data_IF_186487961553
#
_entry.id   IF_186487961553
#
_cell.length_a   1.000
_cell.length_b   1.000
_cell.length_c   1.000
_cell.angle_alpha   90.00
_cell.angle_beta   90.00
_cell.angle_gamma   90.00
#
_symmetry.space_group_name_H-M   'P 1'
#
loop_
_entity.id
_entity.type
_entity.pdbx_description
1 polymer ?
#
# COMPACT_ATOMS: atom_id res chain seq x y z
N UNK A 1 27.22 16.45 -10.02
CA UNK A 1 27.28 15.68 -9.58
C UNK A 1 27.28 14.37 -10.86
N UNK A 2 28.78 13.17 -10.66
CA UNK A 2 28.96 12.67 -11.68
C UNK A 2 27.76 11.99 -12.59
N UNK A 3 28.32 11.50 -13.67
CA UNK A 3 27.38 10.60 -14.52
C UNK A 3 26.87 9.29 -13.72
N UNK A 4 27.61 8.88 -13.33
CA UNK A 4 27.46 7.20 -12.36
C UNK A 4 26.42 7.77 -10.99
N UNK A 5 26.62 8.96 -10.17
CA UNK A 5 25.53 8.68 -9.39
C UNK A 5 24.13 9.43 -10.16
N UNK A 6 24.33 9.76 -10.91
CA UNK A 6 22.66 10.11 -11.74
C UNK A 6 22.23 9.27 -12.16
N UNK A 7 22.93 8.23 -13.03
CA UNK A 7 22.37 6.61 -13.17
C UNK A 7 21.59 6.10 -12.42
N UNK A 8 22.70 6.08 -10.96
CA UNK A 8 22.24 4.97 -9.49
C UNK A 8 20.70 6.13 -9.07
N UNK A 9 20.71 7.10 -8.67
CA UNK A 9 19.56 8.05 -8.42
C UNK A 9 18.26 7.31 -9.34
N UNK A 10 18.55 7.51 -10.66
CA UNK A 10 16.87 7.27 -11.74
C UNK A 10 17.40 6.05 -11.55
N UNK A 11 17.57 5.00 -11.96
CA UNK A 11 16.96 3.61 -11.06
C UNK A 11 16.58 3.41 -10.07
N UNK A 12 16.80 3.63 -9.26
CA UNK A 12 16.46 4.23 -7.33
C UNK A 12 14.91 4.47 -8.02
N UNK A 13 14.76 5.72 -8.04
CA UNK A 13 13.40 6.37 -8.72
C UNK A 13 12.58 5.48 -9.76
N UNK A 14 13.19 4.69 -10.34
CA UNK A 14 12.04 4.18 -11.63
C UNK A 14 11.93 2.85 -10.46
N UNK A 15 12.86 2.07 -9.82
CA UNK A 15 12.39 1.23 -9.05
C UNK A 15 11.02 1.28 -7.83
N UNK A 16 11.09 2.46 -7.22
CA UNK A 16 10.36 3.06 -6.38
C UNK A 16 8.96 3.12 -6.91
N UNK A 17 8.81 3.59 -8.16
CA UNK A 17 7.60 3.91 -9.08
C UNK A 17 6.98 2.46 -9.29
N UNK A 18 7.48 1.45 -10.04
CA UNK A 18 7.67 0.43 -10.32
C UNK A 18 7.38 -0.38 -9.19
N UNK A 19 7.32 -0.56 -7.88
CA UNK A 19 7.55 -1.05 -6.69
C UNK A 19 5.92 -0.13 -5.89
N UNK A 20 6.04 0.55 -5.82
CA UNK A 20 4.67 1.29 -5.58
C UNK A 20 3.37 1.02 -6.70
N UNK A 21 3.34 1.05 -8.24
CA UNK A 21 2.20 0.91 -8.67
C UNK A 21 1.74 -0.72 -8.22
N UNK A 22 2.77 -1.75 -8.44
CA UNK A 22 2.61 -3.16 -7.99
C UNK A 22 2.22 -3.02 -7.07
N UNK A 23 2.66 -3.05 -5.63
CA UNK A 23 2.30 -2.42 -4.47
C UNK A 23 0.62 -2.31 -4.53
N UNK A 24 0.76 -0.93 -4.60
CA UNK A 24 -1.16 -0.92 -4.80
C UNK A 24 -1.67 -1.78 -5.32
N UNK A 25 -1.55 -2.50 -6.33
CA UNK A 25 -2.30 -3.35 -7.10
C UNK A 25 -2.53 -4.39 -6.08
N UNK A 26 -1.12 -5.42 -5.43
CA UNK A 26 -1.76 -6.12 -4.47
C UNK A 26 -1.77 -5.62 -3.74
N UNK A 27 -2.30 -5.01 -3.06
CA UNK A 27 -2.65 -4.41 -1.98
C UNK A 27 -4.83 -4.22 -2.43
N UNK A 28 -4.90 -3.62 -3.32
CA UNK A 28 -6.18 -3.71 -3.54
C UNK A 28 -6.77 -5.55 -3.51
N UNK A 29 -5.89 -6.20 -4.49
CA UNK A 29 -5.84 -7.95 -4.17
C UNK A 29 -6.19 -7.96 -3.16
N UNK A 30 -5.35 -7.90 -2.13
CA UNK A 30 -5.24 -8.29 -0.73
C UNK A 30 -6.82 -7.52 0.33
N UNK A 31 -7.41 -6.46 0.00
CA UNK A 31 -8.52 -5.86 0.55
C UNK A 31 -9.24 -6.76 0.15
N UNK A 32 -9.86 -7.02 -1.04
CA UNK A 32 -10.64 -7.81 -1.69
C UNK A 32 -10.60 -9.45 -0.83
N UNK A 33 -9.95 -10.09 -0.44
CA UNK A 33 -8.77 -11.20 -0.19
C UNK A 33 -9.66 -11.53 1.19
N UNK A 34 -9.03 -10.31 1.88
CA UNK A 34 -9.76 -10.62 3.87
C UNK A 34 -11.20 -9.92 3.70
N UNK A 35 -11.86 -9.37 2.78
CA UNK A 35 -13.27 -9.27 2.71
C UNK A 35 -14.08 -10.63 2.25
N UNK A 36 -13.61 -11.33 1.60
CA UNK A 36 -13.95 -12.43 0.85
C UNK A 36 -13.69 -14.00 1.75
N UNK A 37 -12.39 -13.93 2.75
CA UNK A 37 -12.55 -14.48 3.82
C UNK A 37 -13.12 -14.83 4.79
N UNK A 38 -12.95 -13.55 5.17
CA UNK A 38 -14.07 -13.12 6.22
C UNK A 38 -15.81 -13.59 6.25
N UNK A 39 -15.63 -12.91 4.93
CA UNK A 39 -16.94 -13.21 4.79
C UNK A 39 -17.78 -14.86 4.42
N UNK A 40 -16.49 -15.93 4.39
CA UNK A 40 -16.29 -17.56 4.26
C UNK A 40 -17.06 -18.09 5.76
N UNK A 41 -16.49 -16.71 7.11
CA UNK A 41 -16.35 -17.62 7.87
C UNK A 41 -18.22 -18.18 8.37
N UNK A 42 -18.07 -19.47 8.89
CA UNK A 42 -19.34 -19.71 9.95
C UNK A 42 -19.48 -18.44 10.87
N UNK A 43 -21.02 -17.79 10.75
CA UNK A 43 -21.23 -16.94 11.50
C UNK A 43 -21.20 -15.61 11.55
N UNK A 44 -20.42 -15.59 10.25
CA UNK A 44 -19.87 -14.12 9.79
C UNK A 44 -21.29 -12.64 9.64
N UNK A 45 -20.95 -11.84 10.39
CA UNK A 45 -22.00 -10.93 10.33
C UNK A 45 -21.92 -10.58 8.74
N UNK A 46 -23.81 -10.38 8.48
CA UNK A 46 -24.67 -9.78 7.62
C UNK A 46 -23.25 -8.69 6.50
N UNK A 47 -22.95 -8.10 7.72
CA UNK A 47 -21.58 -6.62 6.97
C UNK A 47 -20.80 -7.59 5.38
N UNK A 48 -20.35 -8.50 6.40
CA UNK A 48 -19.63 -8.94 5.43
C UNK A 48 -19.73 -9.60 3.94
N UNK A 49 -21.09 -10.00 4.02
CA UNK A 49 -21.84 -10.50 2.87
C UNK A 49 -21.64 -9.54 1.83
N UNK A 50 -22.19 -8.64 2.18
CA UNK A 50 -22.06 -7.41 0.79
C UNK A 50 -20.98 -7.01 0.57
N UNK A 51 -20.18 -6.85 1.72
CA UNK A 51 -18.65 -6.40 1.60
C UNK A 51 -17.44 -7.51 1.17
N UNK A 52 -17.73 -9.21 1.25
CA UNK A 52 -17.06 -9.81 0.18
C UNK A 52 -17.57 -9.64 -1.08
N UNK A 53 -18.67 -9.38 -2.23
CA UNK A 53 -18.92 -9.67 -3.23
C UNK A 53 -18.47 -7.83 -3.33
N UNK A 54 -18.92 -7.17 -2.70
CA UNK A 54 -18.76 -5.65 -3.83
C UNK A 54 -17.62 -5.08 -4.12
N UNK A 55 -16.19 -5.60 -3.13
CA UNK A 55 -15.11 -4.89 -3.56
C UNK A 55 -14.50 -6.00 -5.06
N UNK A 56 -14.53 -7.75 -4.86
CA UNK A 56 -14.61 -8.55 -6.38
C UNK A 56 -15.11 -7.55 -7.33
N UNK A 57 -16.71 -7.48 -7.17
CA UNK A 57 -17.19 -6.93 -8.21
C UNK A 57 -16.81 -5.56 -8.93
N UNK A 58 -16.70 -4.39 -7.91
CA UNK A 58 -15.74 -3.48 -8.21
C UNK A 58 -14.63 -3.79 -9.27
N UNK A 59 -13.54 -4.38 -8.56
CA UNK A 59 -12.22 -4.78 -9.11
C UNK A 59 -12.45 -5.18 -10.52
N UNK A 60 -13.52 -6.60 -11.00
CA UNK A 60 -13.38 -7.48 -12.07
C UNK A 60 -13.56 -6.68 -13.31
N UNK A 61 -14.81 -5.36 -13.06
CA UNK A 61 -15.03 -4.48 -13.86
C UNK A 61 -14.11 -3.72 -14.13
N UNK A 62 -13.69 -3.95 -15.62
CA UNK A 62 -12.68 -3.15 -15.91
C UNK A 62 -12.59 -2.00 -15.83
N UNK A 63 -13.25 -1.21 -16.13
CA UNK A 63 -13.48 0.59 -16.32
C UNK A 63 -13.41 0.71 -14.48
N UNK A 64 -14.42 0.12 -13.70
CA UNK A 64 -14.19 0.58 -12.23
C UNK A 64 -12.90 0.17 -11.67
N UNK A 65 -12.57 -1.24 -11.24
CA UNK A 65 -11.04 -1.44 -11.09
C UNK A 65 -10.55 -1.21 -11.64
N UNK A 66 -10.22 0.09 -12.56
CA UNK A 66 -8.96 0.92 -13.27
C UNK A 66 -9.28 2.25 -12.25
N UNK A 67 -11.10 2.57 -12.34
CA UNK A 67 -10.82 3.79 -11.33
C UNK A 67 -10.46 3.81 -9.95
N UNK A 68 -10.58 3.03 -9.27
CA UNK A 68 -10.17 2.00 -8.15
C UNK A 68 -9.08 2.15 -7.93
N UNK A 69 -8.21 1.42 -8.78
CA UNK A 69 -6.78 1.59 -8.66
C UNK A 69 -5.96 2.95 -8.88
N UNK A 70 -7.28 3.62 -9.81
CA UNK A 70 -5.87 5.47 -10.03
C UNK A 70 -6.55 6.36 -8.38
N UNK A 71 -8.23 5.87 -8.22
CA UNK A 71 -8.09 6.37 -6.70
C UNK A 71 -7.64 6.22 -5.79
N UNK A 72 -7.05 4.61 -5.63
CA UNK A 72 -5.96 4.38 -4.28
C UNK A 72 -4.85 5.33 -4.48
N UNK A 73 -3.96 5.31 -6.16
CA UNK A 73 -3.11 6.24 -5.80
C UNK A 73 -2.79 7.62 -5.74
N UNK A 74 -4.24 8.06 -6.31
CA UNK A 74 -4.02 9.32 -5.94
C UNK A 74 -4.16 9.77 -4.55
N UNK A 75 -4.99 8.94 -4.00
CA UNK A 75 -5.18 8.86 -2.21
C UNK A 75 -3.80 8.11 -1.43
N UNK A 76 -3.04 7.93 -1.39
CA UNK A 76 -1.61 6.94 -1.20
C UNK A 76 -0.81 7.51 -1.89
N UNK A 77 -0.62 8.23 -3.05
CA UNK A 77 0.69 8.67 -3.47
C UNK A 77 1.58 9.52 -2.47
N UNK A 78 0.85 10.66 -2.12
CA UNK A 78 2.15 11.25 -1.28
C UNK A 78 2.74 11.04 -0.14
N UNK A 79 1.68 10.15 0.70
CA UNK A 79 2.11 9.63 1.86
C UNK A 79 2.81 8.56 1.67
N UNK A 80 2.88 7.72 0.60
CA UNK A 80 3.65 6.69 0.37
C UNK A 80 4.87 7.15 -0.45
N UNK A 81 4.77 8.10 -0.91
CA UNK A 81 6.28 9.13 -1.52
C UNK A 81 7.11 10.03 -0.49
N UNK A 82 6.67 10.02 0.86
CA UNK A 82 7.43 10.70 1.76
C UNK A 82 7.69 9.75 2.75
N UNK A 83 7.32 8.22 2.63
CA UNK A 83 7.60 6.89 3.41
C UNK A 83 9.08 6.57 2.81
N UNK A 84 8.74 6.65 1.48
CA UNK A 84 9.95 6.35 0.32
C UNK A 84 11.31 7.06 0.21
N UNK A 85 11.00 8.17 0.64
CA UNK A 85 12.00 9.10 0.08
C UNK A 85 12.68 9.21 1.69
N UNK A 86 11.98 9.06 2.76
CA UNK A 86 12.68 8.73 4.44
C UNK A 86 13.91 7.34 3.99
N UNK A 87 12.65 6.33 3.68
CA UNK A 87 13.23 5.20 3.34
C UNK A 87 14.91 4.88 2.67
N UNK A 88 14.64 5.97 1.43
CA UNK A 88 15.80 6.28 0.43
C UNK A 88 17.13 7.02 1.02
N UNK A 89 16.34 8.16 1.93
CA UNK A 89 17.68 8.84 2.73
C UNK A 89 18.37 8.45 3.66
N UNK A 90 17.90 7.37 4.30
CA UNK A 90 17.93 7.25 5.71
C UNK A 90 18.42 5.47 5.43
N UNK A 91 18.80 5.04 4.11
CA UNK A 91 18.95 3.54 4.15
C UNK A 91 18.22 2.70 4.43
N UNK A 92 16.90 2.68 4.94
CA UNK A 92 16.06 1.98 5.68
C UNK A 92 15.60 1.02 5.08
N UNK A 93 16.46 -0.44 5.45
CA UNK A 93 16.13 -1.94 4.56
C UNK A 93 15.21 -2.42 5.32
N UNK A 94 14.57 -2.44 6.23
CA UNK A 94 14.17 -3.14 7.53
C UNK A 94 12.61 -3.63 6.75
N UNK A 95 12.28 -5.07 6.54
CA UNK A 95 10.96 -5.26 5.61
C UNK A 95 9.62 -4.59 6.61
N UNK A 96 9.80 -4.96 7.90
CA UNK A 96 8.70 -4.37 9.28
C UNK A 96 8.58 -2.92 9.34
N UNK A 97 8.92 -2.02 8.99
CA UNK A 97 9.43 -0.62 8.59
C UNK A 97 8.31 -0.73 7.28
N UNK A 98 8.54 -0.96 6.01
CA UNK A 98 7.79 -0.94 4.70
C UNK A 98 6.59 -0.88 5.31
N UNK A 99 6.34 -2.72 5.86
CA UNK A 99 5.06 -3.28 6.53
C UNK A 99 4.39 -1.94 7.07
N UNK A 100 4.74 -1.12 8.09
CA UNK A 100 4.02 -0.34 9.05
C UNK A 100 3.97 0.74 7.81
N UNK A 101 4.72 1.40 7.10
CA UNK A 101 4.83 2.26 6.13
C UNK A 101 3.10 2.28 5.12
N UNK A 102 3.21 0.73 4.87
CA UNK A 102 2.05 0.50 3.86
C UNK A 102 0.87 0.96 4.69
N UNK A 103 0.65 -0.02 5.62
CA UNK A 103 -0.20 0.26 6.48
C UNK A 103 -0.59 1.82 6.77
N UNK A 104 0.30 2.45 7.43
CA UNK A 104 0.05 4.27 7.23
C UNK A 104 -0.53 4.73 6.42
N UNK A 105 0.20 4.14 5.05
CA UNK A 105 -0.54 5.02 3.79
C UNK A 105 -1.67 4.96 3.66
N UNK A 106 -1.99 3.52 3.52
CA UNK A 106 -3.40 2.54 3.32
C UNK A 106 -4.70 3.50 4.52
N UNK A 107 -4.03 3.48 5.36
CA UNK A 107 -5.07 3.75 6.38
C UNK A 107 -5.91 5.42 6.40
N UNK A 108 -4.25 6.35 5.96
CA UNK A 108 -4.22 7.68 6.28
C UNK A 108 -5.64 7.62 4.47
N UNK A 109 -5.00 7.28 3.74
CA UNK A 109 -5.46 7.16 2.52
C UNK A 109 -7.15 7.04 2.23
N UNK A 110 -7.87 5.68 3.43
CA UNK A 110 -8.87 5.77 4.04
C UNK A 110 -10.06 6.94 4.30
N UNK A 111 -9.10 7.99 5.67
CA UNK A 111 -9.92 8.89 6.12
C UNK A 111 -9.55 9.55 5.08
N UNK A 112 -8.92 9.78 4.18
CA UNK A 112 -8.98 10.78 3.12
C UNK A 112 -10.36 11.24 2.78
N UNK A 113 -11.05 9.77 1.88
CA UNK A 113 -11.76 9.58 1.87
C UNK A 113 -12.73 9.57 2.66
N UNK A 114 -13.20 9.35 4.12
CA UNK A 114 -13.97 8.88 5.14
C UNK A 114 -13.47 9.52 5.95
N UNK A 115 -13.23 11.10 6.60
CA UNK A 115 -12.69 11.57 7.30
C UNK A 115 -13.64 11.13 9.04
N UNK A 116 -14.55 11.16 8.91
CA UNK A 116 -15.42 10.50 10.39
C UNK A 116 -15.08 9.51 10.64
N UNK A 117 -14.35 8.42 9.74
CA UNK A 117 -14.29 7.01 10.28
C UNK A 117 -13.63 6.76 11.38
N UNK A 118 -12.52 7.62 11.83
CA UNK A 118 -12.14 7.25 13.26
C UNK A 118 -13.07 8.21 14.54
N UNK A 119 -14.11 8.55 13.97
CA UNK A 119 -14.89 9.24 15.02
C UNK A 119 -16.36 8.12 15.44
N UNK A 120 -16.47 7.57 14.04
CA UNK A 120 -17.67 6.68 14.47
C UNK A 120 -17.01 5.48 15.15
N UNK A 121 -18.33 5.06 16.23
CA UNK A 121 -17.75 4.24 17.13
C UNK A 121 -18.32 3.09 16.82
N UNK A 122 -18.91 2.83 15.24
CA UNK A 122 -19.61 1.72 15.13
C UNK A 122 -18.53 0.47 14.74
N UNK A 123 -18.87 -0.28 14.96
CA UNK A 123 -17.83 -1.62 15.12
C UNK A 123 -17.34 -2.06 13.60
N UNK A 124 -18.33 -1.94 12.70
CA UNK A 124 -18.54 -2.07 11.15
C UNK A 124 -16.87 -1.34 10.97
N UNK A 125 -17.02 0.34 10.92
CA UNK A 125 -16.48 1.07 10.46
C UNK A 125 -14.44 1.25 11.15
N UNK A 126 -14.44 0.35 12.58
CA UNK A 126 -13.16 -0.19 12.61
C UNK A 126 -12.77 -1.16 12.16
N UNK A 127 -13.47 -2.48 11.96
CA UNK A 127 -13.40 -3.41 10.40
C UNK A 127 -12.19 -2.98 9.88
N UNK A 128 -13.40 -1.64 8.56
CA UNK A 128 -12.44 -1.70 7.26
C UNK A 128 -11.11 -0.66 7.58
N UNK A 129 -11.34 0.23 8.73
CA UNK A 129 -9.81 0.51 8.91
C UNK A 129 -8.52 -0.59 9.70
N UNK A 130 -9.01 -1.87 10.03
CA UNK A 130 -8.35 -2.57 10.55
C UNK A 130 -8.11 -3.60 9.08
N UNK A 131 -9.01 -3.89 8.24
CA UNK A 131 -8.71 -4.55 6.61
C UNK A 131 -7.88 -4.32 5.93
N UNK A 132 -8.18 -2.66 5.86
CA UNK A 132 -7.03 -1.56 4.71
C UNK A 132 -5.47 -1.44 5.49
N UNK A 133 -5.66 -1.38 6.65
CA UNK A 133 -4.73 -1.53 7.18
C UNK A 133 -3.47 -2.54 7.04
N UNK A 134 -4.08 -3.91 7.13
CA UNK A 134 -3.87 -5.18 7.25
C UNK A 134 -3.14 -5.49 5.58
N UNK A 135 -4.23 -4.72 4.79
CA UNK A 135 -3.68 -4.95 3.42
C UNK A 135 -2.48 -3.89 3.08
N UNK A 136 -2.58 -2.79 3.61
CA UNK A 136 -1.30 -2.37 3.65
C UNK A 136 -0.33 -2.83 3.93
N UNK A 137 -0.25 -3.47 4.84
CA UNK A 137 1.25 -4.65 5.24
C UNK A 137 1.36 -5.13 4.13
N UNK A 138 0.56 -5.83 3.34
CA UNK A 138 0.89 -6.50 2.32
C UNK A 138 1.66 -5.76 1.16
N UNK A 139 1.27 -4.96 0.83
CA UNK A 139 1.63 -4.08 0.20
C UNK A 139 3.05 -3.34 0.35
N UNK A 140 3.46 -3.06 1.35
CA UNK A 140 4.66 -2.79 1.91
C UNK A 140 5.52 -3.30 1.77
N UNK A 141 5.01 -5.14 2.50
CA UNK A 141 5.98 -6.21 2.05
C UNK A 141 6.17 -6.25 0.58
N UNK A 142 5.27 -6.22 -0.37
CA UNK A 142 5.28 -6.34 -1.80
C UNK A 142 6.60 -5.09 -1.98
N UNK A 143 6.19 -3.53 -1.53
CA UNK A 143 7.24 -2.63 -2.34
C UNK A 143 8.63 -3.30 -1.24
N UNK A 144 8.59 -3.44 -0.40
CA UNK A 144 9.45 -3.62 -0.14
C UNK A 144 10.55 -5.02 -0.98
N UNK A 145 10.04 -5.70 -1.29
CA UNK A 145 10.52 -6.77 -2.05
C UNK A 145 10.85 -6.80 -3.40
N UNK A 146 10.45 -5.19 -4.05
CA UNK A 146 10.65 -4.76 -5.44
C UNK A 146 11.97 -3.91 -4.88
N UNK A 147 11.79 -2.93 -3.68
CA UNK A 147 12.22 -1.62 -3.82
C UNK A 147 13.04 -1.69 -2.65
N UNK A 148 12.48 -1.69 -1.62
CA UNK A 148 13.23 -1.49 -0.38
C UNK A 148 14.62 -2.16 0.37
N UNK A 149 14.56 -3.25 -0.22
CA UNK A 149 15.92 -4.39 0.31
C UNK A 149 16.76 -3.38 -0.22
N UNK A 150 16.99 -2.73 -1.43
CA UNK A 150 18.21 -1.87 -2.20
C UNK A 150 18.01 -0.61 -1.34
N UNK A 151 16.88 -0.35 -0.37
CA UNK A 151 17.11 1.41 -0.03
C UNK A 151 18.36 1.98 0.61
N UNK A 152 18.31 3.32 -0.21
CA UNK A 152 19.75 4.06 -0.06
C UNK A 152 20.19 4.64 -1.43
N UNK A 153 20.22 6.16 -1.45
CA UNK A 153 21.11 7.17 -2.71
C UNK A 153 22.66 6.67 -2.45
N UNK A 154 23.14 6.68 -0.95
CA UNK A 154 24.07 5.86 -0.96
C UNK A 154 24.84 5.04 -1.77
N UNK A 155 25.96 4.48 -2.29
CA UNK A 155 26.42 3.79 -3.17
C UNK A 155 27.44 3.15 -2.33
N UNK A 156 27.46 1.85 -1.53
CA UNK A 156 28.53 1.17 -0.84
C UNK A 156 29.94 1.65 -1.66
N UNK A 157 30.86 2.76 -0.46
CA UNK A 157 32.07 3.10 -0.89
C UNK A 157 33.23 2.09 -1.11
N UNK A 158 32.67 0.70 -1.26
CA UNK A 158 33.78 -0.19 -1.27
C UNK A 158 34.01 -0.48 -2.77
N UNK A 159 33.86 0.41 -3.62
CA UNK A 159 34.58 -0.16 -4.91
C UNK A 159 34.58 1.11 -5.81
N UNK A 160 35.55 1.85 -5.01
CA UNK A 160 37.03 2.80 -5.77
C UNK A 160 38.16 1.64 -6.75
#
# INVERSE_FOLDING_TARGET
>A
MGMATAKHVAKRVLMMLAGYFVAVLVGLIAVVTIYGALSSLPDAPAYFDFMGLSPIAALVVPPLGMFIYFLTIVLTGLQTLIFALIAELFSLRSFWLHMAFGAAAAAAGFVLIWPSAPEDLSPERWADIGIIATAGLVAGLVYWLIAGREAGFRRPLSLR
#
